data_IF_691102112976
#
_entry.id   IF_691102112976
#
_cell.length_a   1.000
_cell.length_b   1.000
_cell.length_c   1.000
_cell.angle_alpha   90.00
_cell.angle_beta   90.00
_cell.angle_gamma   90.00
#
_symmetry.space_group_name_H-M   'P 1'
#
loop_
_entity.id
_entity.type
_entity.pdbx_description
1 polymer ?
#
# COMPACT_ATOMS: atom_id res chain seq x y z
N UNK A 1 -13.55 -14.25 -6.59
CA UNK A 1 -12.16 -14.72 -5.68
C UNK A 1 -12.22 -13.01 -5.76
N UNK A 2 -12.14 -12.75 -4.39
CA UNK A 2 -12.65 -11.01 -4.40
C UNK A 2 -11.40 -10.69 -3.68
N UNK A 3 -10.05 -10.76 -4.39
CA UNK A 3 -8.60 -9.66 -4.49
C UNK A 3 -8.71 -8.40 -4.85
N UNK A 4 -7.95 -7.83 -3.79
CA UNK A 4 -7.88 -6.70 -3.68
C UNK A 4 -6.96 -6.20 -4.54
N UNK A 5 -7.07 -5.13 -5.43
CA UNK A 5 -6.22 -3.97 -6.62
C UNK A 5 -5.07 -3.75 -5.88
N UNK A 6 -4.26 -3.79 -5.63
CA UNK A 6 -3.34 -1.97 -5.46
C UNK A 6 -3.83 -1.18 -5.26
N UNK A 7 -4.83 -0.46 -6.07
CA UNK A 7 -5.30 0.52 -6.29
C UNK A 7 -6.69 0.42 -5.48
N UNK A 8 -7.15 0.20 -4.80
CA UNK A 8 -8.16 -0.09 -4.44
C UNK A 8 -7.59 -0.02 -3.08
N UNK A 9 -5.85 -0.30 -2.47
CA UNK A 9 -5.34 -0.20 -1.23
C UNK A 9 -4.62 0.91 -1.32
N UNK A 10 -4.29 1.61 -2.48
CA UNK A 10 -4.07 3.13 -2.72
C UNK A 10 -4.94 4.42 -2.40
N UNK A 11 -6.27 3.70 -3.25
CA UNK A 11 -7.51 4.46 -2.53
C UNK A 11 -8.23 5.10 -0.93
N UNK A 12 -7.71 3.21 -0.53
CA UNK A 12 -7.89 3.57 0.77
C UNK A 12 -7.01 4.35 1.60
N UNK A 13 -5.71 4.16 1.24
CA UNK A 13 -4.60 4.98 1.87
C UNK A 13 -4.97 6.69 1.48
N UNK A 14 -5.31 6.72 0.38
CA UNK A 14 -5.94 8.36 -0.10
C UNK A 14 -6.68 8.86 0.92
N UNK A 15 -8.36 8.07 0.95
CA UNK A 15 -9.16 8.50 1.96
C UNK A 15 -8.69 8.25 3.28
N UNK A 16 -7.37 8.11 3.75
CA UNK A 16 -7.34 7.93 5.20
C UNK A 16 -7.74 6.93 6.19
N UNK A 17 -8.75 5.88 5.26
CA UNK A 17 -9.19 4.53 6.00
C UNK A 17 -7.59 3.78 6.04
N UNK A 18 -6.87 3.56 5.04
CA UNK A 18 -6.04 2.53 5.98
C UNK A 18 -4.19 3.42 5.79
N UNK A 19 -3.70 3.35 7.11
CA UNK A 19 -1.91 3.51 7.08
C UNK A 19 -1.06 2.66 6.31
N UNK A 20 0.35 3.50 5.75
CA UNK A 20 1.21 2.85 5.36
C UNK A 20 1.49 1.29 6.09
N UNK A 21 1.80 1.45 7.61
CA UNK A 21 2.24 0.51 8.37
C UNK A 21 0.65 -0.16 8.47
N UNK A 22 -0.19 -0.51 8.49
CA UNK A 22 -1.55 -1.44 7.89
C UNK A 22 -1.01 -1.98 6.61
N UNK A 23 -0.81 -1.21 5.12
CA UNK A 23 -0.32 -2.28 4.42
C UNK A 23 1.21 -2.79 4.69
N UNK A 24 1.91 -2.69 5.17
CA UNK A 24 3.15 -3.43 5.82
C UNK A 24 2.97 -4.89 6.34
N UNK A 25 2.03 -4.80 7.24
CA UNK A 25 1.30 -5.80 8.09
C UNK A 25 0.40 -6.73 7.17
N UNK A 26 0.12 -6.07 6.50
CA UNK A 26 -1.00 -7.00 5.27
C UNK A 26 -0.48 -7.37 4.66
N UNK A 27 1.00 -7.05 3.93
CA UNK A 27 2.02 -7.96 3.17
C UNK A 27 2.63 -8.71 4.22
N UNK A 28 3.30 -8.47 5.25
CA UNK A 28 4.16 -9.69 6.09
C UNK A 28 3.19 -11.10 6.58
N UNK A 29 1.74 -10.70 6.70
CA UNK A 29 0.99 -11.80 6.67
C UNK A 29 0.53 -12.36 5.40
N UNK A 30 0.21 -11.44 4.44
CA UNK A 30 0.05 -12.66 3.12
C UNK A 30 1.25 -13.30 2.87
N UNK A 31 2.51 -13.05 2.90
CA UNK A 31 3.99 -13.57 2.99
C UNK A 31 3.84 -14.70 4.20
N UNK A 32 3.64 -14.80 4.94
CA UNK A 32 3.49 -16.02 6.37
C UNK A 32 2.57 -16.65 5.39
N UNK A 33 1.31 -16.24 5.11
CA UNK A 33 0.13 -17.68 4.76
C UNK A 33 0.56 -17.88 3.67
N UNK A 34 1.46 -17.62 2.60
CA UNK A 34 1.64 -18.42 1.36
C UNK A 34 0.73 -17.81 0.47
N UNK A 35 0.68 -16.68 0.18
CA UNK A 35 0.08 -16.01 -0.70
C UNK A 35 0.57 -14.97 -1.22
N UNK A 36 1.74 -15.14 -2.45
CA UNK A 36 2.52 -14.40 -2.74
C UNK A 36 1.68 -13.53 -4.06
N UNK A 37 0.47 -13.77 -4.22
CA UNK A 37 -0.03 -12.61 -4.87
C UNK A 37 -0.68 -12.18 -4.59
N UNK A 38 -0.97 -12.51 -3.07
CA UNK A 38 -1.40 -10.82 -2.36
C UNK A 38 -0.30 -9.74 -1.75
N UNK A 39 1.02 -10.94 -1.31
CA UNK A 39 2.23 -10.25 -1.16
C UNK A 39 2.98 -9.15 -2.11
N UNK A 40 2.63 -9.09 -3.06
CA UNK A 40 3.08 -8.69 -4.54
C UNK A 40 1.93 -7.53 -4.53
N UNK A 41 0.65 -7.60 -4.73
CA UNK A 41 -0.47 -6.76 -4.71
C UNK A 41 0.14 -5.33 -3.35
N UNK A 42 -0.16 -6.13 -1.97
CA UNK A 42 0.35 -5.36 -1.35
C UNK A 42 1.88 -4.09 -1.40
N UNK A 43 2.91 -5.24 -2.09
CA UNK A 43 4.19 -4.49 -2.70
C UNK A 43 4.21 -3.53 -3.10
N UNK A 44 3.19 -3.62 -4.48
CA UNK A 44 3.21 -2.45 -5.85
C UNK A 44 2.51 -1.09 -4.80
N UNK A 45 1.40 -1.44 -4.14
CA UNK A 45 1.00 -0.56 -3.33
C UNK A 45 1.23 0.42 -2.64
N UNK A 46 2.59 -0.36 -2.00
CA UNK A 46 3.41 0.60 -0.86
C UNK A 46 4.26 1.30 -1.89
N UNK A 47 4.78 1.13 -3.00
CA UNK A 47 5.74 1.52 -3.82
C UNK A 47 4.86 3.15 -4.32
N UNK A 48 3.94 3.03 -4.56
CA UNK A 48 2.76 3.87 -4.89
C UNK A 48 3.14 4.79 -3.61
N UNK A 49 2.60 4.16 -2.52
CA UNK A 49 2.44 5.16 -1.34
C UNK A 49 3.49 6.08 -1.31
N UNK A 50 5.04 5.43 -1.15
CA UNK A 50 5.92 5.56 -1.13
C UNK A 50 6.22 6.97 -1.96
N UNK A 51 6.24 6.90 -3.34
CA UNK A 51 6.20 7.95 -4.47
C UNK A 51 5.37 9.08 -3.93
N UNK A 52 3.93 8.69 -3.67
CA UNK A 52 2.74 9.72 -2.88
C UNK A 52 3.28 10.34 -1.80
N UNK A 53 3.76 10.36 -0.99
CA UNK A 53 4.36 10.92 0.23
C UNK A 53 5.90 11.47 0.03
N UNK A 54 6.87 11.05 -0.72
CA UNK A 54 7.60 11.43 -1.66
C UNK A 54 7.65 13.36 -2.15
N UNK A 55 6.93 13.13 -2.81
CA UNK A 55 6.03 14.08 -3.57
C UNK A 55 5.47 15.02 -2.94
N UNK A 56 4.50 14.59 -1.58
CA UNK A 56 3.92 15.50 -0.69
C UNK A 56 5.33 16.28 0.18
N UNK A 57 5.77 15.56 0.60
CA UNK A 57 6.97 16.41 1.22
C UNK A 57 8.00 17.16 0.67
N UNK A 58 8.40 16.72 -1.02
CA UNK A 58 9.14 17.90 -1.76
C UNK A 58 7.73 19.18 -1.89
N UNK A 59 6.65 18.78 -1.71
CA UNK A 59 5.36 20.29 -2.08
C UNK A 59 5.64 20.83 -0.79
N UNK A 60 5.87 20.63 0.62
CA UNK A 60 6.10 21.57 1.49
C UNK A 60 7.20 22.28 1.54
N UNK A 61 8.58 22.78 0.84
CA UNK A 61 9.38 22.89 1.09
C UNK A 61 9.68 24.49 0.01
N UNK A 62 8.65 24.93 -1.03
CA UNK A 62 8.74 25.81 -1.75
C UNK A 62 7.82 27.29 -1.23
#
# INVERSE_FOLDING_TARGET
MKWFTPKHVVEAFKKGELTRHQVVMNRNMARSRGYPERAACFNEALKIIDELRKNEKESETE
#
